data_IF_154124137802
#
_entry.id   IF_154124137802
#
_cell.length_a   1.000
_cell.length_b   1.000
_cell.length_c   1.000
_cell.angle_alpha   90.00
_cell.angle_beta   90.00
_cell.angle_gamma   90.00
#
_symmetry.space_group_name_H-M   'P 1'
#
loop_
_entity.id
_entity.type
_entity.pdbx_description
1 polymer ?
#
# COMPACT_ATOMS: atom_id res chain seq x y z
N UNK A 1 1.39 -18.23 -33.46
CA UNK A 1 0.17 -17.46 -32.97
C UNK A 1 -0.12 -18.78 -31.75
N UNK A 2 0.23 -17.77 -30.14
CA UNK A 2 -0.04 -18.63 -29.45
C UNK A 2 -1.32 -18.14 -28.69
N UNK A 3 -2.35 -18.74 -28.35
CA UNK A 3 -3.14 -18.98 -27.15
C UNK A 3 -3.38 -17.50 -26.72
N UNK A 4 -4.71 -16.98 -26.84
CA UNK A 4 -5.31 -16.52 -26.75
C UNK A 4 -5.88 -17.03 -24.89
N UNK A 5 -5.75 -17.45 -23.80
CA UNK A 5 -6.43 -17.50 -22.89
C UNK A 5 -7.61 -16.66 -22.38
N UNK A 6 -8.42 -17.29 -22.21
CA UNK A 6 -9.95 -16.73 -22.22
C UNK A 6 -9.50 -16.31 -20.61
N UNK A 7 -10.22 -14.88 -20.42
CA UNK A 7 -9.93 -14.25 -18.91
C UNK A 7 -11.06 -14.72 -18.26
N UNK A 8 -10.82 -15.78 -16.91
CA UNK A 8 -12.24 -15.36 -16.08
C UNK A 8 -12.97 -14.89 -15.73
N UNK A 9 -14.01 -14.14 -15.92
CA UNK A 9 -14.90 -13.05 -15.61
C UNK A 9 -14.82 -13.23 -13.86
N UNK A 10 -14.05 -12.28 -13.74
CA UNK A 10 -14.48 -12.26 -11.81
C UNK A 10 -13.04 -11.51 -11.46
N UNK A 11 -12.25 -11.14 -11.72
CA UNK A 11 -11.31 -10.80 -11.58
C UNK A 11 -10.56 -9.59 -12.46
N UNK A 12 -11.12 -8.11 -12.51
CA UNK A 12 -10.68 -7.08 -12.86
C UNK A 12 -9.19 -6.71 -12.57
N UNK A 13 -7.92 -6.72 -13.86
CA UNK A 13 -6.59 -6.45 -13.38
C UNK A 13 -6.42 -5.68 -12.61
N UNK A 14 -5.09 -5.98 -11.98
CA UNK A 14 -4.79 -5.03 -10.70
C UNK A 14 -4.36 -4.15 -11.04
N UNK A 15 -4.51 -2.66 -10.05
CA UNK A 15 -4.58 -1.59 -10.39
C UNK A 15 -3.42 -1.07 -9.40
N UNK A 16 -3.32 -1.73 -8.67
CA UNK A 16 -2.35 -1.66 -7.50
C UNK A 16 -1.34 -3.29 -6.78
N UNK A 17 0.00 -3.23 -7.07
CA UNK A 17 0.84 -4.26 -6.85
C UNK A 17 1.38 -3.90 -5.00
N UNK A 18 1.09 -4.88 -4.30
CA UNK A 18 1.42 -4.71 -3.39
C UNK A 18 2.55 -5.87 -2.64
N UNK A 19 3.67 -5.59 -2.50
CA UNK A 19 4.75 -6.53 -2.20
C UNK A 19 5.26 -6.05 -0.74
N UNK A 20 5.60 -7.80 -0.19
CA UNK A 20 6.12 -7.92 1.07
C UNK A 20 7.59 -8.99 0.40
N UNK A 21 8.43 -8.60 1.69
CA UNK A 21 9.79 -9.11 1.45
C UNK A 21 9.36 -10.60 2.00
N UNK A 22 9.31 -10.86 3.13
CA UNK A 22 9.12 -12.08 3.75
C UNK A 22 7.66 -12.53 4.28
N UNK A 23 7.09 -14.10 4.24
CA UNK A 23 6.04 -14.33 4.59
C UNK A 23 5.02 -13.31 6.04
N UNK A 24 6.01 -12.76 6.77
CA UNK A 24 6.05 -12.03 7.97
C UNK A 24 5.26 -10.44 8.08
N UNK A 25 5.82 -10.19 6.84
CA UNK A 25 5.00 -9.03 6.71
C UNK A 25 3.54 -8.65 5.78
N UNK A 26 3.12 -10.27 5.99
CA UNK A 26 2.13 -9.77 5.34
C UNK A 26 0.49 -9.51 6.07
N UNK A 27 0.65 -10.06 7.27
CA UNK A 27 -0.57 -9.60 8.18
C UNK A 27 -0.16 -8.21 8.38
N UNK A 28 0.92 -7.25 8.22
CA UNK A 28 0.73 -6.01 8.19
C UNK A 28 0.21 -5.47 6.28
N UNK A 29 0.70 -6.32 5.46
CA UNK A 29 0.26 -5.51 4.23
C UNK A 29 -1.04 -5.83 3.88
N UNK A 30 -1.44 -6.89 4.36
CA UNK A 30 -3.57 -7.30 4.00
C UNK A 30 -4.17 -6.47 4.34
N UNK A 31 -3.81 -5.23 5.50
CA UNK A 31 -4.57 -4.07 5.80
C UNK A 31 -4.26 -2.84 4.63
N UNK A 32 -3.79 -2.99 3.46
CA UNK A 32 -3.42 -1.76 2.23
C UNK A 32 -4.43 -2.75 1.92
N UNK A 33 -4.44 -4.66 1.06
CA UNK A 33 -5.87 -4.61 0.47
C UNK A 33 -7.18 -4.86 1.17
N UNK A 34 -7.54 -5.14 2.01
CA UNK A 34 -8.48 -4.24 2.77
C UNK A 34 -9.21 -3.16 2.53
N UNK A 35 -8.25 -1.98 3.03
CA UNK A 35 -8.57 -0.09 2.55
C UNK A 35 -8.74 -0.11 1.18
N UNK A 36 -7.84 -1.07 0.14
CA UNK A 36 -8.12 -0.95 -1.04
C UNK A 36 -9.24 -1.81 -1.93
N UNK A 37 -9.51 -2.96 -1.08
CA UNK A 37 -11.58 -3.23 -1.69
C UNK A 37 -12.16 -2.67 -0.84
N UNK A 38 -12.70 -2.13 0.12
CA UNK A 38 -13.26 -0.99 0.64
C UNK A 38 -13.35 -0.09 -0.37
N UNK A 39 -12.46 0.65 -0.51
CA UNK A 39 -12.63 1.49 -1.85
C UNK A 39 -12.71 1.07 -3.60
N UNK A 40 -12.74 0.12 -3.23
CA UNK A 40 -12.94 -0.68 -4.84
C UNK A 40 -11.72 -0.79 -5.99
N UNK A 41 -10.85 -1.05 -5.50
CA UNK A 41 -9.75 -0.80 -6.25
C UNK A 41 -9.30 -1.94 -6.40
N UNK A 42 -8.90 -2.92 -7.57
CA UNK A 42 -8.18 -4.09 -7.74
C UNK A 42 -6.75 -4.19 -7.66
N UNK A 43 -6.32 -5.30 -6.48
CA UNK A 43 -4.85 -5.52 -5.99
C UNK A 43 -4.67 -6.85 -6.18
N UNK A 44 -3.33 -6.86 -5.84
CA UNK A 44 -2.51 -8.15 -5.98
C UNK A 44 -1.52 -7.97 -4.89
N UNK A 45 -1.56 -9.23 -4.07
CA UNK A 45 -0.71 -9.09 -2.85
C UNK A 45 0.55 -10.23 -3.20
N UNK A 46 1.80 -10.43 -3.04
CA UNK A 46 2.69 -10.91 -3.28
C UNK A 46 3.88 -11.08 -2.55
N UNK A 47 4.87 -12.16 -2.23
CA UNK A 47 6.19 -12.19 -1.44
C UNK A 47 6.82 -12.46 -2.55
N UNK A 48 7.97 -11.27 -2.70
CA UNK A 48 9.30 -10.99 -3.33
C UNK A 48 10.41 -10.16 -2.40
N UNK A 49 11.41 -10.84 -2.73
CA UNK A 49 12.59 -10.81 -1.59
C UNK A 49 13.26 -9.93 -2.69
N UNK A 50 13.70 -8.64 -1.82
CA UNK A 50 15.11 -7.86 -2.55
C UNK A 50 15.85 -8.59 -2.22
N UNK A 51 16.52 -9.08 -1.10
CA UNK A 51 17.99 -9.69 -0.53
C UNK A 51 17.65 -11.03 -1.33
N UNK A 52 16.84 -11.77 -1.66
CA UNK A 52 16.76 -13.49 -1.29
C UNK A 52 16.30 -13.66 -2.48
N UNK A 53 15.31 -13.00 -3.66
CA UNK A 53 14.76 -13.05 -5.03
C UNK A 53 15.26 -11.77 -6.00
N UNK A 54 16.01 -11.40 -5.87
CA UNK A 54 16.50 -9.74 -6.76
C UNK A 54 15.90 -9.90 -8.05
N UNK A 55 16.30 -11.06 -8.79
CA UNK A 55 15.77 -10.64 -10.20
C UNK A 55 14.54 -11.01 -10.90
N UNK A 56 13.73 -11.97 -9.66
CA UNK A 56 12.31 -11.86 -10.16
C UNK A 56 11.50 -11.08 -9.53
N UNK A 57 12.00 -10.16 -8.51
CA UNK A 57 12.04 -8.18 -8.05
C UNK A 57 11.97 -7.16 -9.73
N UNK A 58 12.74 -7.63 -10.34
CA UNK A 58 13.57 -6.99 -11.19
C UNK A 58 12.46 -7.18 -12.12
N UNK A 59 12.16 -8.49 -12.80
CA UNK A 59 11.19 -8.77 -14.02
C UNK A 59 9.52 -8.31 -13.41
N UNK A 60 9.73 -8.42 -11.80
CA UNK A 60 7.88 -7.74 -11.51
C UNK A 60 7.81 -6.25 -12.05
N UNK A 61 9.54 -5.43 -11.25
CA UNK A 61 9.03 -4.26 -11.43
C UNK A 61 9.06 -3.67 -12.57
N UNK A 62 9.88 -4.23 -13.87
CA UNK A 62 10.05 -3.96 -15.10
C UNK A 62 9.09 -3.54 -15.73
N UNK A 63 7.81 -4.98 -15.87
CA UNK A 63 6.48 -5.81 -16.21
C UNK A 63 5.38 -4.91 -15.61
N UNK A 64 5.65 -4.34 -14.67
CA UNK A 64 4.27 -3.80 -13.56
C UNK A 64 3.59 -2.60 -14.74
N UNK A 65 4.05 -2.13 -15.08
CA UNK A 65 3.51 -0.97 -15.83
C UNK A 65 2.64 -1.96 -16.94
N UNK A 66 3.00 -2.77 -17.80
CA UNK A 66 2.95 -3.41 -18.85
C UNK A 66 1.34 -4.41 -18.82
N UNK A 67 1.32 -4.90 -17.10
CA UNK A 67 0.67 -5.82 -16.82
C UNK A 67 -0.92 -4.05 -16.54
N UNK A 68 -0.66 -3.42 -16.72
CA UNK A 68 -2.08 -2.46 -16.08
C UNK A 68 -1.66 -1.99 -14.70
N UNK A 69 -0.86 -2.57 -13.93
CA UNK A 69 -0.29 -1.43 -12.47
C UNK A 69 -0.24 0.05 -12.55
N UNK A 70 -0.47 0.91 -11.99
CA UNK A 70 -0.59 2.25 -11.94
C UNK A 70 0.24 2.87 -10.83
N UNK A 71 0.39 1.77 -9.37
CA UNK A 71 0.83 2.23 -7.94
C UNK A 71 1.19 0.66 -7.98
N UNK A 72 2.79 1.04 -6.88
CA UNK A 72 3.02 -0.13 -6.14
C UNK A 72 3.35 0.23 -4.63
N UNK A 73 3.11 -0.70 -3.80
CA UNK A 73 3.03 -0.53 -2.21
C UNK A 73 3.52 -1.51 -1.81
N UNK A 74 5.14 -1.09 -1.20
CA UNK A 74 6.17 -2.38 -0.73
C UNK A 74 6.71 -1.89 0.70
N UNK A 75 6.27 -3.17 1.64
CA UNK A 75 6.53 -3.15 2.54
C UNK A 75 7.89 -4.16 3.07
N UNK A 76 8.48 -3.94 4.09
CA UNK A 76 9.43 -4.37 4.50
C UNK A 76 10.29 -3.92 5.61
N UNK A 77 10.79 -5.04 6.83
CA UNK A 77 11.43 -4.49 8.38
C UNK A 77 13.61 -4.40 7.88
N UNK A 78 13.69 -3.75 8.82
CA UNK A 78 15.34 -3.41 9.22
C UNK A 78 15.82 -3.19 8.25
N UNK A 79 16.61 -3.57 7.48
CA UNK A 79 17.21 -2.34 6.21
C UNK A 79 16.45 -2.99 5.51
N UNK A 80 15.47 -2.42 5.23
CA UNK A 80 14.21 -2.54 4.08
C UNK A 80 14.43 -1.88 2.83
N UNK A 81 15.48 -2.39 2.22
CA UNK A 81 15.75 -2.19 0.46
C UNK A 81 14.37 -2.23 -0.40
N UNK A 82 13.56 -3.08 -0.28
CA UNK A 82 12.52 -3.69 -0.87
C UNK A 82 11.98 -2.34 -1.90
N UNK A 83 11.02 -1.35 -1.42
CA UNK A 83 10.76 0.06 -1.75
C UNK A 83 11.73 0.72 -2.66
N UNK A 84 12.45 0.61 -2.41
CA UNK A 84 13.83 1.67 -2.97
C UNK A 84 14.33 1.26 -4.33
N UNK A 85 14.20 -0.28 -3.70
CA UNK A 85 15.00 -1.35 -5.18
C UNK A 85 13.70 -1.52 -5.94
N UNK A 86 12.73 -1.38 -6.11
CA UNK A 86 11.35 -1.54 -7.03
C UNK A 86 11.34 -0.21 -7.56
N UNK A 87 11.60 1.40 -6.82
CA UNK A 87 11.15 2.30 -7.08
C UNK A 87 12.42 2.84 -8.60
N UNK A 88 13.45 2.05 -8.13
CA UNK A 88 14.73 2.03 -9.25
C UNK A 88 14.67 1.22 -10.64
N UNK A 89 13.60 0.46 -10.26
CA UNK A 89 13.64 -0.74 -11.76
C UNK A 89 11.92 -0.17 -12.50
N UNK A 90 10.94 1.10 -11.65
CA UNK A 90 10.07 1.18 -12.59
C UNK A 90 9.76 2.81 -12.74
N UNK A 91 9.36 3.20 -13.39
CA UNK A 91 8.40 4.99 -13.38
C UNK A 91 7.12 4.99 -12.93
N UNK A 92 6.85 4.04 -12.28
CA UNK A 92 5.65 3.56 -11.66
C UNK A 92 5.65 4.54 -9.89
N UNK A 93 4.55 5.23 -10.02
CA UNK A 93 4.72 5.35 -8.26
C UNK A 93 4.93 4.41 -7.16
N UNK A 94 6.02 4.42 -6.33
CA UNK A 94 6.30 3.61 -5.02
C UNK A 94 5.67 4.38 -4.04
N UNK A 95 4.98 3.16 -2.94
CA UNK A 95 4.78 3.55 -1.80
C UNK A 95 5.49 3.08 -0.82
N UNK A 96 6.14 3.41 0.20
CA UNK A 96 7.22 2.17 1.25
C UNK A 96 6.24 2.27 2.32
N UNK A 97 5.82 1.23 2.99
CA UNK A 97 5.48 1.20 4.26
C UNK A 97 6.79 0.15 5.46
N UNK A 98 7.18 0.70 5.96
CA UNK A 98 7.93 0.52 7.41
C UNK A 98 7.49 -0.10 8.27
N UNK A 99 7.94 -1.47 7.84
CA UNK A 99 7.28 -2.75 8.59
C UNK A 99 8.21 -2.45 10.28
N UNK A 100 7.35 -2.52 11.84
CA UNK A 100 7.93 -2.24 12.46
C UNK A 100 9.19 -3.86 13.29
N UNK A 101 9.70 -3.25 13.45
CA UNK A 101 11.46 -4.16 14.35
C UNK A 101 11.47 -4.42 15.48
N UNK A 102 11.79 -5.68 16.21
CA UNK A 102 11.95 -6.03 17.51
C UNK A 102 12.56 -4.91 18.37
N UNK A 103 13.71 -4.55 17.77
CA UNK A 103 14.33 -3.78 18.33
C UNK A 103 14.35 -2.77 18.22
N UNK A 104 14.53 -2.10 16.99
CA UNK A 104 14.33 -0.55 16.67
C UNK A 104 13.19 -0.03 16.61
N UNK A 105 11.77 -0.72 16.79
CA UNK A 105 10.18 -0.04 16.39
C UNK A 105 10.44 0.24 15.17
N UNK A 106 10.89 -0.21 14.03
CA UNK A 106 10.80 0.39 12.78
C UNK A 106 11.38 1.56 12.67
N UNK A 107 12.11 2.02 13.60
CA UNK A 107 13.34 3.38 12.82
C UNK A 107 14.33 3.23 11.82
N UNK A 108 14.64 1.89 11.93
CA UNK A 108 15.40 1.29 11.21
C UNK A 108 15.00 0.83 9.22
N UNK A 109 13.77 0.53 9.94
CA UNK A 109 12.65 0.57 8.55
C UNK A 109 12.48 1.46 7.65
N UNK A 110 11.84 2.51 8.76
CA UNK A 110 11.55 3.98 8.19
C UNK A 110 12.94 4.24 7.84
N UNK A 111 14.27 4.79 8.30
CA UNK A 111 15.18 5.61 7.59
C UNK A 111 15.71 5.12 6.35
N UNK A 112 15.85 3.72 6.46
CA UNK A 112 16.16 2.90 5.18
C UNK A 112 15.31 3.33 3.83
N UNK A 113 13.51 3.88 4.03
CA UNK A 113 12.61 4.08 3.17
C UNK A 113 13.32 5.30 2.65
N UNK A 114 12.44 6.28 3.49
CA UNK A 114 12.68 7.54 3.25
C UNK A 114 14.10 8.44 2.75
N UNK A 115 15.02 7.92 3.14
CA UNK A 115 16.23 8.72 2.90
C UNK A 115 16.82 8.54 1.64
N UNK A 116 16.40 8.16 0.44
CA UNK A 116 16.17 8.08 -0.78
C UNK A 116 17.42 9.23 -1.50
N UNK A 117 18.11 8.79 -1.88
CA UNK A 117 18.58 9.78 -3.09
C UNK A 117 18.08 10.88 -3.59
N UNK A 118 18.66 11.77 -4.62
CA UNK A 118 18.10 12.73 -5.65
C UNK A 118 17.80 11.83 -6.96
N UNK A 119 16.34 12.12 -7.55
CA UNK A 119 15.96 10.96 -8.66
C UNK A 119 15.65 10.02 -8.68
N UNK A 120 15.32 9.07 -7.75
CA UNK A 120 14.62 7.93 -7.32
C UNK A 120 13.35 7.89 -5.92
N UNK A 121 12.79 8.51 -6.29
CA UNK A 121 12.13 8.66 -4.92
C UNK A 121 11.10 7.44 -4.32
N UNK A 122 10.81 7.65 -3.18
CA UNK A 122 9.63 6.74 -2.60
C UNK A 122 8.72 7.21 -1.39
N UNK A 123 7.36 7.40 -2.04
CA UNK A 123 6.76 8.30 -1.11
C UNK A 123 6.29 6.91 0.22
N UNK A 124 7.34 7.35 1.01
CA UNK A 124 7.50 6.32 2.80
C UNK A 124 6.05 7.19 3.66
N UNK A 125 4.99 5.98 4.25
CA UNK A 125 4.56 6.07 4.99
C UNK A 125 5.06 5.95 6.66
N UNK A 126 3.92 6.41 7.77
CA UNK A 126 4.12 5.73 8.92
C UNK A 126 4.70 4.24 9.44
N UNK A 127 5.58 4.22 9.96
CA UNK A 127 5.79 2.79 10.62
C UNK A 127 4.47 1.86 10.82
N UNK A 128 4.30 0.79 10.37
CA UNK A 128 3.41 -0.41 10.32
C UNK A 128 1.72 0.20 9.56
N UNK A 129 2.11 2.16 9.31
CA UNK A 129 1.48 2.39 8.02
C UNK A 129 0.27 1.77 7.29
N UNK A 130 0.04 0.98 6.71
CA UNK A 130 -0.36 0.13 5.87
C UNK A 130 -1.39 0.49 5.41
N UNK A 131 -2.84 0.51 5.99
CA UNK A 131 -4.15 1.17 5.91
C UNK A 131 -3.92 3.00 5.14
N UNK A 132 -2.80 3.62 5.40
CA UNK A 132 -2.57 4.80 5.01
C UNK A 132 -1.60 4.26 3.76
N UNK A 133 -0.88 3.28 3.30
CA UNK A 133 -0.33 3.09 1.89
C UNK A 133 -1.90 2.60 0.89
N UNK A 134 -2.56 2.04 1.49
CA UNK A 134 -3.95 1.74 0.73
C UNK A 134 -4.40 2.93 0.09
N UNK A 135 -4.51 3.92 1.22
CA UNK A 135 -5.55 5.57 0.82
C UNK A 135 -4.76 5.91 -0.22
N UNK A 136 -3.55 6.22 0.39
CA UNK A 136 -2.47 6.91 -0.34
C UNK A 136 -2.33 6.43 -2.18
N UNK A 137 -2.53 5.25 -2.28
CA UNK A 137 -2.79 4.56 -3.56
C UNK A 137 -3.84 4.84 -4.67
N UNK A 138 -5.20 4.67 -4.09
CA UNK A 138 -6.32 5.05 -3.96
C UNK A 138 -6.01 6.64 -4.14
N UNK A 139 -5.84 7.44 -3.63
CA UNK A 139 -5.61 9.01 -3.84
C UNK A 139 -4.63 9.22 -5.23
N UNK A 140 -3.70 8.49 -5.64
CA UNK A 140 -2.99 8.93 -6.80
C UNK A 140 -4.25 8.42 -7.38
N UNK A 141 -4.71 7.45 -7.79
CA UNK A 141 -5.33 6.61 -8.71
C UNK A 141 -6.76 7.88 -9.10
N UNK A 142 -6.86 8.13 -7.75
CA UNK A 142 -8.32 9.39 -8.05
C UNK A 142 -7.87 10.66 -8.45
N UNK A 143 -6.61 10.93 -8.96
CA UNK A 143 -6.27 12.13 -9.55
C UNK A 143 -7.26 12.08 -10.88
N UNK A 144 -7.32 10.88 -11.65
CA UNK A 144 -7.80 10.18 -12.85
C UNK A 144 -8.88 9.69 -12.86
N UNK A 145 -9.38 8.76 -11.63
CA UNK A 145 -10.63 8.39 -11.81
C UNK A 145 -11.43 9.02 -10.70
N UNK A 146 -13.00 9.68 -11.73
CA UNK A 146 -13.84 10.36 -10.90
C UNK A 146 -14.54 9.48 -9.83
N UNK A 147 -14.94 7.81 -10.34
CA UNK A 147 -15.17 6.97 -9.16
C UNK A 147 -14.34 6.90 -8.06
N UNK A 148 -13.39 6.50 -8.53
CA UNK A 148 -12.48 6.73 -7.67
C UNK A 148 -12.20 7.43 -6.49
N UNK A 149 -12.11 8.68 -6.92
CA UNK A 149 -12.40 9.90 -6.14
C UNK A 149 -13.54 10.30 -5.06
N UNK A 150 -14.70 9.82 -5.99
CA UNK A 150 -15.82 9.94 -5.01
C UNK A 150 -15.57 9.01 -3.81
N UNK A 151 -15.47 7.17 -4.30
CA UNK A 151 -15.33 6.94 -2.87
C UNK A 151 -14.30 7.34 -1.85
N UNK A 152 -13.08 7.51 -2.17
CA UNK A 152 -11.77 8.31 -1.37
C UNK A 152 -12.97 9.36 -0.49
N UNK A 153 -13.42 10.47 -1.57
CA UNK A 153 -14.35 11.78 -0.52
C UNK A 153 -14.99 10.94 0.79
N UNK A 154 -15.73 9.74 0.42
CA UNK A 154 -16.85 9.34 1.22
C UNK A 154 -16.15 8.62 1.92
N UNK A 155 -15.13 7.74 2.20
CA UNK A 155 -14.23 7.37 3.04
C UNK A 155 -13.90 8.31 4.34
N UNK A 156 -13.29 9.26 3.85
CA UNK A 156 -12.72 10.23 4.59
C UNK A 156 -13.83 10.97 4.92
N UNK A 157 -15.54 11.20 4.99
CA UNK A 157 -16.26 11.70 5.38
C UNK A 157 -17.11 10.82 6.38
N UNK A 158 -16.79 9.31 6.61
CA UNK A 158 -16.84 8.24 7.10
C UNK A 158 -15.84 8.63 7.99
N UNK A 159 -14.57 8.42 8.21
CA UNK A 159 -13.87 8.73 9.46
C UNK A 159 -14.14 9.67 10.31
N UNK A 160 -14.43 11.10 9.57
CA UNK A 160 -14.66 12.50 10.43
C UNK A 160 -15.94 12.34 11.33
N UNK A 161 -17.20 11.43 10.27
CA UNK A 161 -18.25 11.10 11.20
C UNK A 161 -18.15 9.95 12.43
N UNK A 162 -17.13 9.04 12.37
CA UNK A 162 -16.90 8.04 13.11
C UNK A 162 -16.66 8.65 14.85
N UNK A 163 -15.53 9.84 14.32
CA UNK A 163 -14.93 10.30 15.39
C UNK A 163 -15.86 11.10 16.18
N UNK A 164 -16.61 12.31 15.48
CA UNK A 164 -17.96 12.81 16.05
C UNK A 164 -18.67 11.95 17.11
N UNK A 165 -19.18 10.87 15.90
CA UNK A 165 -20.10 9.84 16.45
C UNK A 165 -19.97 9.59 18.20
N UNK A 166 -18.19 9.04 18.53
CA UNK A 166 -17.77 8.25 19.31
C UNK A 166 -17.58 9.79 20.60
N UNK A 167 -17.11 10.74 20.16
CA UNK A 167 -17.24 12.43 21.05
C UNK A 167 -18.13 12.09 21.31
N UNK A 168 -19.63 12.25 20.70
CA UNK A 168 -20.90 12.42 21.22
C UNK A 168 -21.40 11.12 22.43
N UNK A 169 -20.91 10.18 22.32
CA UNK A 169 -21.72 9.04 22.79
C UNK A 169 -20.71 8.59 24.47
N UNK A 170 -19.62 9.58 24.28
CA UNK A 170 -18.33 9.59 25.64
C UNK A 170 -18.71 10.92 26.35
N UNK A 171 -19.40 12.03 25.55
CA UNK A 171 -20.09 12.80 26.41
C UNK A 171 -21.78 12.35 27.32
N UNK A 172 -22.44 11.87 26.53
CA UNK A 172 -23.63 11.47 27.22
C UNK A 172 -23.19 10.31 28.07
N UNK A 173 -22.30 9.50 28.34
CA UNK A 173 -21.53 8.24 29.44
C UNK A 173 -21.56 9.61 30.88
N UNK A 174 -20.78 10.80 30.73
CA UNK A 174 -19.89 11.43 31.45
C UNK A 174 -21.29 12.04 32.46
N UNK A 175 -22.47 12.34 31.29
CA UNK A 175 -23.80 12.95 31.80
C UNK A 175 -24.42 12.43 32.84
N UNK A 176 -24.41 11.05 32.86
CA UNK A 176 -24.62 10.03 33.28
C UNK A 176 -24.62 9.40 34.54
N UNK A 177 -23.36 9.94 34.90
CA UNK A 177 -22.91 9.32 35.90
C UNK A 177 -21.95 10.39 37.34
N UNK A 178 -22.60 11.20 36.63
CA UNK A 178 -22.35 12.42 38.11
C UNK A 178 -24.07 12.97 38.12
#
# INVERSE_FOLDING_TARGET
MPGSRERKPGNASPLVGILGGSKTDLPVLEKTAEVLTHLGVPSELLVLSAHRTPDRLFQYAEQAADRGIEVIVAGAGGAAALPGVVAAKTHLPVIGVPIPTEHLRGLDSLLSMVQMPRGVPVATVAIGGAENAGLLAAQILAVRSPAIRARVIQFRAEQTRAVLEASSELKKQATKSG
#
